data_IF_439682907640
#
_entry.id   IF_439682907640
#
_cell.length_a   1.000
_cell.length_b   1.000
_cell.length_c   1.000
_cell.angle_alpha   90.00
_cell.angle_beta   90.00
_cell.angle_gamma   90.00
#
_symmetry.space_group_name_H-M   'P 1'
#
loop_
_entity.id
_entity.type
_entity.pdbx_description
1 polymer ?
#
# COMPACT_ATOMS: atom_id res chain seq x y z
N UNK A 1 20.67 -12.68 -3.33
CA UNK A 1 19.29 -13.62 -3.91
C UNK A 1 18.28 -12.62 -3.04
N UNK A 2 17.69 -11.57 -3.71
CA UNK A 2 16.43 -10.81 -2.77
C UNK A 2 15.72 -11.22 -2.73
N UNK A 3 15.04 -11.71 -1.67
CA UNK A 3 13.64 -12.09 -1.64
C UNK A 3 12.86 -10.79 -1.45
N UNK A 4 12.14 -9.97 -2.57
CA UNK A 4 10.83 -9.35 -2.66
C UNK A 4 9.56 -9.70 -1.77
N UNK A 5 9.65 -9.25 -0.64
CA UNK A 5 8.35 -9.74 0.67
C UNK A 5 7.37 -8.89 -0.54
N UNK A 6 6.15 -9.58 -1.43
CA UNK A 6 5.34 -8.80 -1.68
C UNK A 6 4.12 -8.92 -0.51
N UNK A 7 3.01 -7.99 -0.18
CA UNK A 7 2.61 -7.89 0.71
C UNK A 7 1.19 -7.63 -0.08
N UNK A 8 -0.32 -8.52 0.49
CA UNK A 8 -1.48 -7.79 -0.28
C UNK A 8 -2.12 -6.65 0.84
N UNK A 9 -1.73 -5.64 0.45
CA UNK A 9 -2.56 -4.33 0.83
C UNK A 9 -4.22 -4.29 0.52
N UNK A 10 -4.70 -3.83 1.79
CA UNK A 10 -6.42 -3.27 1.16
C UNK A 10 -6.46 -2.42 1.72
N UNK A 11 -6.94 -1.26 0.84
CA UNK A 11 -7.67 0.03 1.07
C UNK A 11 -8.63 0.20 2.20
N UNK A 12 -8.75 0.82 3.08
CA UNK A 12 -9.77 0.88 3.97
C UNK A 12 -10.35 1.99 3.58
N UNK A 13 -10.47 2.18 2.75
CA UNK A 13 -11.54 3.30 1.83
C UNK A 13 -12.62 2.86 0.79
N UNK A 14 -11.86 2.10 -0.01
CA UNK A 14 -12.09 1.64 -1.67
C UNK A 14 -12.55 -0.23 -1.53
N UNK A 15 -11.84 -0.72 -0.75
CA UNK A 15 -11.60 -2.25 -0.33
C UNK A 15 -10.50 -2.73 -1.36
N UNK A 16 -10.04 -1.99 -2.04
CA UNK A 16 -9.27 -2.54 -3.03
C UNK A 16 -7.96 -3.20 -2.56
N UNK A 17 -8.02 -4.06 -2.90
CA UNK A 17 -6.43 -4.93 -2.73
C UNK A 17 -5.60 -4.75 -3.65
N UNK A 18 -3.84 -4.64 -3.54
CA UNK A 18 -2.97 -4.46 -3.95
C UNK A 18 -1.88 -5.05 -3.51
N UNK A 19 -1.04 -5.85 -4.67
CA UNK A 19 0.27 -6.36 -4.16
C UNK A 19 1.17 -5.58 -3.84
N UNK A 20 1.42 -5.08 -2.95
CA UNK A 20 2.51 -4.39 -2.90
C UNK A 20 3.55 -4.64 -2.14
N UNK A 21 4.93 -3.99 -2.77
CA UNK A 21 6.55 -4.22 -1.70
C UNK A 21 6.46 -2.95 -1.10
N UNK A 22 8.12 -3.24 0.22
CA UNK A 22 7.99 -2.33 1.00
C UNK A 22 8.18 -1.12 0.26
N UNK A 23 9.17 -0.91 -1.13
CA UNK A 23 8.84 0.37 -1.74
C UNK A 23 7.77 0.95 -2.00
N UNK A 24 7.16 -0.11 -2.73
CA UNK A 24 5.50 0.13 -2.79
C UNK A 24 4.65 1.03 -2.02
N UNK A 25 5.05 0.16 -1.14
CA UNK A 25 4.26 0.92 0.30
C UNK A 25 4.63 1.87 1.04
N UNK A 26 5.98 2.31 0.87
CA UNK A 26 6.34 3.85 1.13
C UNK A 26 5.61 4.89 0.30
N UNK A 27 5.80 4.44 -1.45
CA UNK A 27 5.07 5.32 -2.65
C UNK A 27 3.51 5.73 -2.09
N UNK A 28 3.12 4.47 -1.75
CA UNK A 28 1.39 4.89 -1.18
C UNK A 28 1.00 5.51 -0.29
N UNK A 29 2.37 5.56 0.85
CA UNK A 29 1.48 6.44 2.18
C UNK A 29 2.51 7.47 1.46
N UNK A 30 3.27 7.98 0.74
CA UNK A 30 3.91 9.54 0.40
C UNK A 30 2.63 9.76 -0.74
N UNK A 31 1.75 8.84 -1.45
CA UNK A 31 1.13 9.85 -2.59
C UNK A 31 -0.36 9.89 -2.32
N UNK A 32 -0.58 8.44 -1.21
CA UNK A 32 -1.87 8.03 -0.72
C UNK A 32 -2.34 6.76 -2.06
N UNK A 33 -3.59 6.36 -1.90
CA UNK A 33 -4.19 5.37 -2.24
C UNK A 33 -4.53 6.03 -3.89
N UNK A 34 -3.41 4.98 -4.77
CA UNK A 34 -3.60 5.21 -6.71
C UNK A 34 -5.27 4.79 -6.81
N UNK A 35 -6.18 4.82 -6.16
CA UNK A 35 -7.29 4.10 -6.93
C UNK A 35 -8.25 5.09 -6.49
N UNK A 36 -8.35 5.44 -5.09
CA UNK A 36 -9.23 6.40 -4.46
C UNK A 36 -8.86 7.93 -3.84
N UNK A 37 -7.75 8.15 -4.29
CA UNK A 37 -6.57 9.20 -3.57
C UNK A 37 -6.77 9.34 -1.91
N UNK A 38 -6.81 8.47 -1.18
CA UNK A 38 -6.99 8.58 -0.43
C UNK A 38 -5.73 8.97 0.70
N UNK A 39 -5.70 9.41 1.49
CA UNK A 39 -4.60 9.53 2.52
C UNK A 39 -4.28 8.37 3.16
N UNK A 40 -2.88 7.30 2.43
CA UNK A 40 -2.81 6.12 3.25
C UNK A 40 -1.46 6.40 4.28
N UNK A 41 -1.53 6.16 5.91
CA UNK A 41 -0.89 6.01 6.63
C UNK A 41 -0.16 5.07 6.46
N UNK A 42 1.03 4.72 7.81
CA UNK A 42 1.83 3.68 7.62
C UNK A 42 1.12 2.45 8.21
N UNK A 43 0.48 2.86 8.94
CA UNK A 43 -0.55 2.44 10.19
C UNK A 43 -2.08 1.46 9.40
N UNK A 44 -2.14 1.87 8.32
CA UNK A 44 -3.12 1.06 7.71
C UNK A 44 -2.49 -0.11 7.18
N UNK A 45 -1.18 -0.18 7.12
CA UNK A 45 -0.18 -1.23 6.35
C UNK A 45 0.21 -2.25 7.97
N UNK A 46 -0.52 -2.42 9.15
CA UNK A 46 -0.03 -2.99 9.92
C UNK A 46 -0.67 -4.26 10.35
#
# INVERSE_FOLDING_TARGET
>A
MGTTQHSTFVCPECTSSFVVDDDKRAALVEHGCVRCGTALTPDAFA
#
